data_IF_414435194941
#
_entry.id   IF_414435194941
#
_cell.length_a   1.000
_cell.length_b   1.000
_cell.length_c   1.000
_cell.angle_alpha   90.00
_cell.angle_beta   90.00
_cell.angle_gamma   90.00
#
_symmetry.space_group_name_H-M   'P 1'
#
loop_
_entity.id
_entity.type
_entity.pdbx_description
1 polymer ?
#
# COMPACT_ATOMS: atom_id res chain seq x y z
N UNK A 1 -18.58 12.51 1.65
CA UNK A 1 -17.06 11.61 1.58
C UNK A 1 -16.09 12.84 1.51
N UNK A 2 -15.53 13.34 -0.06
CA UNK A 2 -14.60 14.32 -0.13
C UNK A 2 -14.34 15.31 0.52
N UNK A 3 -15.58 16.31 0.70
CA UNK A 3 -15.35 17.06 1.79
C UNK A 3 -14.91 17.22 2.96
N UNK A 4 -14.89 15.61 3.77
CA UNK A 4 -15.05 15.57 4.94
C UNK A 4 -13.33 14.63 5.02
N UNK A 5 -13.06 14.14 4.06
CA UNK A 5 -11.34 14.20 3.34
C UNK A 5 -10.85 15.42 3.52
N UNK A 6 -11.14 16.23 2.59
CA UNK A 6 -10.60 17.85 2.78
C UNK A 6 -10.34 18.49 4.06
N UNK A 7 -11.63 18.32 4.84
CA UNK A 7 -11.44 18.71 6.50
C UNK A 7 -10.21 18.29 7.18
N UNK A 8 -10.20 17.35 7.20
CA UNK A 8 -9.00 16.13 7.89
C UNK A 8 -7.80 16.82 7.71
N UNK A 9 -7.50 16.74 6.15
CA UNK A 9 -6.56 17.87 5.50
C UNK A 9 -5.92 19.04 6.00
N UNK A 10 -7.28 20.12 6.18
CA UNK A 10 -7.23 21.27 6.41
C UNK A 10 -6.71 21.48 7.92
N UNK A 11 -7.48 20.47 8.85
CA UNK A 11 -6.73 20.35 10.03
C UNK A 11 -5.25 20.03 10.66
N UNK A 12 -4.88 18.70 9.59
CA UNK A 12 -3.73 18.50 9.15
C UNK A 12 -2.90 19.99 8.96
N UNK A 13 -2.92 20.71 7.99
CA UNK A 13 -2.25 22.09 7.32
C UNK A 13 -2.50 22.97 8.67
N UNK A 14 -3.55 23.03 9.66
CA UNK A 14 -3.82 24.04 10.78
C UNK A 14 -2.69 23.40 11.46
N UNK A 15 -2.26 22.47 12.29
CA UNK A 15 -1.29 21.72 13.29
C UNK A 15 -0.02 22.31 12.36
N UNK A 16 0.35 22.26 11.56
CA UNK A 16 1.80 22.72 10.79
C UNK A 16 1.70 24.21 10.92
N UNK A 17 0.73 25.06 10.54
CA UNK A 17 0.64 26.53 10.65
C UNK A 17 0.57 26.66 9.27
N UNK A 18 0.16 25.95 8.38
CA UNK A 18 -0.26 25.95 7.09
C UNK A 18 -1.44 26.61 6.70
N UNK A 19 -1.72 27.60 5.62
CA UNK A 19 -2.80 28.71 5.41
C UNK A 19 -2.80 28.13 3.82
N UNK A 20 -2.21 27.15 3.01
CA UNK A 20 -1.97 26.68 2.15
C UNK A 20 -1.16 26.07 1.55
N UNK A 21 -1.75 24.96 0.58
CA UNK A 21 -1.13 23.42 0.27
C UNK A 21 -1.04 23.21 -1.34
N UNK A 22 -0.74 22.69 -1.63
CA UNK A 22 -0.61 21.83 -3.31
C UNK A 22 -0.22 20.97 -3.22
N UNK A 23 -1.44 20.09 -3.76
CA UNK A 23 -1.23 18.10 -4.06
C UNK A 23 -0.81 18.42 -5.58
N UNK A 24 0.47 17.54 -6.03
CA UNK A 24 0.38 17.34 -7.20
C UNK A 24 0.28 15.58 -7.44
N UNK A 25 0.16 14.33 -6.62
CA UNK A 25 0.42 12.98 -6.49
C UNK A 25 -1.27 12.76 -7.35
N UNK A 26 -1.55 12.48 -8.21
CA UNK A 26 -3.13 11.89 -8.78
C UNK A 26 -3.60 10.98 -7.80
N UNK A 27 -3.21 10.01 -7.16
CA UNK A 27 -4.37 9.44 -6.33
C UNK A 27 -4.51 10.12 -5.05
N UNK A 28 -3.88 11.17 -4.39
CA UNK A 28 -4.62 11.75 -3.37
C UNK A 28 -4.91 13.06 -3.76
N UNK A 29 -4.68 13.32 -5.55
CA UNK A 29 -6.22 14.30 -5.95
C UNK A 29 -7.36 13.71 -6.12
N UNK A 30 -7.25 12.49 -6.56
CA UNK A 30 -8.21 11.43 -6.46
C UNK A 30 -8.73 11.35 -5.49
N UNK A 31 -8.04 11.09 -4.25
CA UNK A 31 -9.05 11.16 -3.12
C UNK A 31 -9.41 12.22 -2.42
N UNK A 32 -8.79 13.36 -2.95
CA UNK A 32 -9.76 14.76 -1.90
C UNK A 32 -10.77 14.75 -3.00
N UNK A 33 -10.71 14.79 -4.58
CA UNK A 33 -11.90 15.02 -5.41
C UNK A 33 -13.01 14.50 -6.13
N UNK A 34 -12.24 12.71 -6.18
CA UNK A 34 -13.33 12.04 -6.67
C UNK A 34 -12.37 11.80 -8.18
N UNK A 35 -11.86 12.81 -8.70
CA UNK A 35 -11.65 13.04 -10.03
C UNK A 35 -10.34 12.39 -11.00
N UNK A 36 -10.43 11.12 -11.73
CA UNK A 36 -9.47 10.14 -11.85
C UNK A 36 -9.06 10.89 -13.24
N UNK A 37 -7.68 11.41 -12.87
CA UNK A 37 -7.07 11.92 -13.85
C UNK A 37 -5.37 11.36 -14.39
N UNK A 38 -4.90 10.81 -15.22
CA UNK A 38 -3.89 10.58 -15.45
C UNK A 38 -3.43 11.53 -16.63
N UNK A 39 -2.35 12.38 -15.96
CA UNK A 39 -1.90 13.89 -16.60
C UNK A 39 -0.61 13.38 -17.65
N UNK A 40 -0.06 11.97 -17.40
CA UNK A 40 1.19 12.19 -18.05
C UNK A 40 2.35 12.70 -17.60
N UNK A 41 2.94 13.64 -18.47
CA UNK A 41 3.58 14.76 -18.11
C UNK A 41 3.27 15.95 -17.68
N UNK A 42 2.09 16.66 -17.71
CA UNK A 42 1.64 17.38 -17.63
C UNK A 42 1.61 18.08 -16.53
N UNK A 43 0.98 19.11 -16.05
CA UNK A 43 1.04 19.35 -14.64
C UNK A 43 -0.73 19.50 -14.20
N UNK A 44 -0.68 18.68 -13.23
CA UNK A 44 -2.39 18.50 -12.53
C UNK A 44 -1.94 18.88 -10.99
N UNK A 45 -2.48 19.44 -10.39
CA UNK A 45 -2.24 20.39 -9.47
C UNK A 45 -3.99 20.38 -8.45
N UNK A 46 -4.14 20.28 -7.44
CA UNK A 46 -4.99 20.47 -6.45
C UNK A 46 -4.64 21.71 -5.62
N UNK A 47 -4.84 22.46 -5.35
CA UNK A 47 -4.73 23.61 -4.46
C UNK A 47 -5.82 23.61 -3.02
N UNK A 48 -5.56 23.22 -1.88
CA UNK A 48 -5.68 23.98 -0.83
C UNK A 48 -5.23 25.35 -0.28
N UNK A 49 -6.92 25.30 0.49
CA UNK A 49 -6.92 26.75 1.20
C UNK A 49 -7.65 26.55 2.62
N UNK A 50 -6.83 26.60 3.71
CA UNK A 50 -7.63 27.43 4.76
C UNK A 50 -9.28 27.87 4.88
N UNK A 51 -9.15 28.88 3.85
CA UNK A 51 -10.40 29.61 3.70
C UNK A 51 -11.64 28.75 3.11
N UNK A 52 -11.36 28.00 2.53
CA UNK A 52 -12.02 26.84 1.44
C UNK A 52 -12.08 27.40 -0.14
N UNK A 53 -11.53 28.70 -0.34
CA UNK A 53 -11.20 28.70 -1.92
C UNK A 53 -10.24 27.49 -2.52
N UNK A 54 -10.66 26.60 -2.60
CA UNK A 54 -9.29 25.52 -2.96
C UNK A 54 -10.04 26.02 -4.70
N UNK A 55 -8.77 25.46 -5.50
CA UNK A 55 -8.33 25.65 -7.01
C UNK A 55 -7.96 23.84 -7.39
N UNK A 56 -8.71 23.60 -8.72
CA UNK A 56 -8.03 22.55 -8.96
C UNK A 56 -7.31 22.98 -10.54
N UNK A 57 -6.10 22.62 -10.26
CA UNK A 57 -5.22 23.04 -11.79
C UNK A 57 -5.05 22.18 -12.74
N UNK A 58 -5.46 21.86 -14.60
CA UNK A 58 -5.53 21.26 -15.06
C UNK A 58 -5.88 21.24 -16.80
N UNK A 59 -5.03 20.38 -17.85
CA UNK A 59 -5.18 20.81 -19.03
C UNK A 59 -6.06 20.75 -19.47
N UNK A 60 -7.02 21.49 -20.89
CA UNK A 60 -7.83 21.41 -21.15
C UNK A 60 -7.86 19.77 -21.93
N UNK A 61 -6.92 18.97 -22.07
CA UNK A 61 -7.05 17.42 -22.82
C UNK A 61 -7.82 16.34 -21.57
N UNK A 62 -7.84 16.62 -20.55
CA UNK A 62 -7.97 16.12 -18.84
C UNK A 62 -9.90 16.63 -18.77
N UNK A 63 -11.05 16.75 -19.85
CA UNK A 63 -12.28 16.99 -18.70
C UNK A 63 -12.63 16.13 -17.64
N UNK A 64 -13.03 16.98 -16.79
CA UNK A 64 -13.80 16.78 -15.65
C UNK A 64 -14.99 17.22 -15.21
N UNK A 65 -16.14 16.78 -14.81
CA UNK A 65 -17.26 17.60 -14.29
C UNK A 65 -16.98 18.77 -13.78
N UNK A 66 -17.87 19.75 -13.82
CA UNK A 66 -18.07 20.92 -12.59
C UNK A 66 -17.62 20.53 -11.16
N UNK A 67 -17.11 20.67 -10.46
CA UNK A 67 -16.34 20.85 -8.99
C UNK A 67 -17.15 22.08 -8.16
N UNK A 68 -17.41 21.68 -6.91
CA UNK A 68 -17.35 23.18 -5.74
C UNK A 68 -16.19 23.96 -5.56
N UNK A 69 -15.20 23.93 -6.01
CA UNK A 69 -14.15 24.83 -6.43
C UNK A 69 -13.86 25.46 -7.67
N UNK A 70 -12.86 26.27 -7.94
CA UNK A 70 -12.65 26.58 -8.73
C UNK A 70 -11.62 25.70 -9.61
N UNK A 71 -11.73 25.43 -10.91
CA UNK A 71 -11.08 24.88 -12.01
C UNK A 71 -10.42 26.22 -13.44
N UNK A 72 -8.99 26.05 -13.07
CA UNK A 72 -8.46 26.77 -13.73
C UNK A 72 -7.88 25.51 -14.74
N UNK A 73 -8.36 26.05 -16.01
CA UNK A 73 -7.98 25.28 -17.23
C UNK A 73 -6.72 26.11 -17.76
N UNK A 74 -6.08 25.45 -18.55
CA UNK A 74 -4.94 25.76 -19.44
C UNK A 74 -4.85 25.24 -20.28
N UNK A 75 -3.48 25.07 -21.52
CA UNK A 75 -3.50 24.08 -22.59
C UNK A 75 -1.84 24.30 -22.70
N UNK A 76 -1.19 22.85 -23.44
CA UNK A 76 0.04 23.33 -23.71
C UNK A 76 1.08 24.33 -24.68
N UNK A 77 0.20 25.63 -24.78
CA UNK A 77 0.69 26.05 -25.20
C UNK A 77 0.49 27.51 -24.29
N UNK A 78 0.10 27.22 -23.24
CA UNK A 78 -0.39 28.65 -22.44
C UNK A 78 0.90 28.27 -21.20
N UNK A 79 1.08 29.76 -20.66
CA UNK A 79 2.21 29.91 -19.73
C UNK A 79 1.89 29.04 -18.08
N UNK A 80 1.35 27.91 -18.67
CA UNK A 80 0.69 27.09 -16.95
C UNK A 80 1.24 27.80 -15.66
N UNK A 81 2.75 28.05 -16.10
CA UNK A 81 3.67 28.14 -14.45
C UNK A 81 3.47 29.69 -14.19
N UNK A 82 3.13 30.20 -14.83
CA UNK A 82 2.44 31.64 -14.68
C UNK A 82 1.20 31.57 -14.11
N UNK A 83 0.51 30.98 -15.24
CA UNK A 83 -0.98 30.96 -14.54
C UNK A 83 -1.11 30.26 -12.86
N UNK A 84 -0.17 29.37 -12.63
CA UNK A 84 0.00 28.65 -11.56
C UNK A 84 0.41 29.52 -10.37
N UNK A 85 1.86 30.19 -10.30
CA UNK A 85 2.40 31.20 -9.76
C UNK A 85 1.46 32.20 -9.10
N UNK A 86 0.74 32.81 -10.40
CA UNK A 86 -0.44 33.78 -9.82
C UNK A 86 -1.61 33.50 -8.93
N UNK A 87 -1.47 32.34 -9.30
CA UNK A 87 -3.22 31.77 -8.67
C UNK A 87 -2.55 31.50 -6.80
N UNK A 88 -1.82 31.44 -6.99
CA UNK A 88 -1.50 30.59 -5.10
C UNK A 88 -0.95 32.31 -4.58
N UNK A 89 -0.60 31.95 -3.38
CA UNK A 89 -0.37 33.25 -2.49
C UNK A 89 0.95 33.55 -2.30
N UNK A 90 1.66 33.84 -2.98
CA UNK A 90 3.67 33.97 -3.00
C UNK A 90 3.93 34.53 -1.74
N UNK A 91 3.05 34.74 -0.85
CA UNK A 91 3.50 36.02 0.56
C UNK A 91 3.67 35.18 1.87
N UNK A 92 2.89 33.75 1.59
CA UNK A 92 2.36 32.76 2.56
C UNK A 92 3.61 31.50 2.27
N UNK A 93 3.67 30.70 3.91
CA UNK A 93 4.08 28.90 3.29
C UNK A 93 3.87 28.51 2.99
N UNK A 94 4.22 27.54 1.87
CA UNK A 94 3.29 26.75 0.94
C UNK A 94 3.76 25.10 1.65
N UNK A 95 2.40 24.49 1.61
CA UNK A 95 2.50 23.32 2.02
C UNK A 95 2.79 22.43 0.08
N UNK A 96 3.80 21.64 0.07
CA UNK A 96 3.59 20.84 -1.53
C UNK A 96 4.09 19.32 -0.61
N UNK A 97 3.05 18.36 -1.30
CA UNK A 97 3.15 17.17 -1.48
C UNK A 97 5.02 16.68 -2.22
N UNK A 98 5.14 15.26 -1.67
CA UNK A 98 6.66 14.36 -1.85
C UNK A 98 6.72 14.25 -3.00
N UNK A 99 5.26 14.38 -4.52
CA UNK A 99 5.61 13.81 -5.41
C UNK A 99 5.47 15.00 -6.64
N UNK A 100 6.15 16.21 -6.02
CA UNK A 100 6.24 17.12 -6.97
C UNK A 100 7.43 17.31 -8.11
N UNK A 101 6.85 16.80 -9.35
CA UNK A 101 7.92 17.15 -10.51
C UNK A 101 9.05 18.35 -10.32
N UNK A 102 9.98 18.22 -10.41
CA UNK A 102 11.36 19.61 -9.89
C UNK A 102 11.05 20.32 -11.38
N UNK A 103 10.93 20.03 -12.48
CA UNK A 103 10.13 20.82 -13.21
C UNK A 103 9.18 21.48 -13.58
N UNK A 104 8.21 21.46 -12.59
CA UNK A 104 7.36 22.49 -11.75
C UNK A 104 7.53 23.29 -10.61
N UNK A 105 8.31 22.80 -9.73
CA UNK A 105 8.13 22.84 -8.56
C UNK A 105 8.99 24.26 -8.32
N UNK A 106 10.50 23.97 -8.99
CA UNK A 106 12.24 24.51 -9.23
C UNK A 106 11.49 26.30 -9.61
N UNK A 107 10.63 25.83 -10.91
CA UNK A 107 10.43 27.46 -11.50
C UNK A 107 9.00 28.05 -11.04
N UNK A 108 8.23 27.38 -10.41
CA UNK A 108 7.26 28.03 -9.09
C UNK A 108 7.41 28.53 -8.05
N UNK A 109 8.98 28.00 -7.04
CA UNK A 109 9.71 28.70 -6.24
C UNK A 109 10.25 29.92 -6.61
N UNK A 110 11.16 29.67 -8.37
CA UNK A 110 11.74 31.03 -8.47
C UNK A 110 10.68 32.74 -8.59
N UNK A 111 9.28 32.03 -9.23
CA UNK A 111 8.30 33.15 -9.20
C UNK A 111 8.10 33.49 -7.97
N UNK A 112 8.01 32.79 -7.06
CA UNK A 112 7.40 33.20 -5.76
C UNK A 112 8.62 32.96 -4.59
N UNK A 113 9.43 34.22 -4.75
CA UNK A 113 10.92 34.13 -3.77
C UNK A 113 10.59 34.14 -2.18
N UNK A 114 9.33 34.90 -2.26
CA UNK A 114 8.84 35.27 -1.04
C UNK A 114 8.61 33.94 -0.16
N UNK A 115 8.01 33.12 -0.75
CA UNK A 115 7.15 31.69 -0.46
C UNK A 115 8.17 30.87 -0.07
N UNK A 116 8.17 30.51 0.98
CA UNK A 116 9.16 29.06 2.19
C UNK A 116 8.14 27.98 1.85
N UNK A 117 8.68 27.04 0.84
CA UNK A 117 8.25 25.87 0.55
C UNK A 117 8.40 24.70 1.64
N UNK A 118 7.63 24.09 2.36
CA UNK A 118 7.38 23.09 3.19
C UNK A 118 7.01 21.71 2.53
N UNK A 119 7.90 20.80 2.58
CA UNK A 119 7.07 19.09 2.67
C UNK A 119 6.43 18.46 3.47
N UNK A 120 4.72 18.75 2.84
CA UNK A 120 3.75 18.50 3.43
C UNK A 120 2.80 17.40 3.18
N UNK A 121 3.33 16.32 2.55
CA UNK A 121 2.68 15.00 2.95
C UNK A 121 1.97 14.05 3.82
N UNK A 122 1.98 14.82 4.97
CA UNK A 122 1.63 14.10 6.24
C UNK A 122 0.33 14.89 6.06
N UNK A 123 -0.17 15.78 5.58
CA UNK A 123 -1.65 16.13 5.74
C UNK A 123 -2.36 15.55 4.81
N UNK A 124 -2.06 15.13 3.99
CA UNK A 124 -2.95 13.95 2.71
C UNK A 124 -2.40 12.32 3.47
N UNK A 125 -1.17 11.79 3.79
CA UNK A 125 -0.97 10.64 3.75
C UNK A 125 -1.66 9.82 5.20
N UNK A 126 -1.47 10.97 5.76
CA UNK A 126 -2.15 10.84 7.70
C UNK A 126 -3.42 10.55 7.80
N UNK A 127 -4.34 11.39 6.48
CA UNK A 127 -5.70 11.28 6.31
C UNK A 127 -6.12 9.93 5.55
N UNK A 128 -5.22 9.72 4.35
CA UNK A 128 -5.26 8.30 4.07
C UNK A 128 -4.85 7.00 4.77
N UNK A 129 -4.10 7.20 5.85
CA UNK A 129 -3.47 5.97 6.54
C UNK A 129 -5.02 5.53 7.48
N UNK A 130 -6.18 6.12 7.99
CA UNK A 130 -7.18 5.85 8.22
C UNK A 130 -8.31 5.77 7.18
N UNK A 131 -8.73 4.88 7.10
CA UNK A 131 -9.78 4.68 5.95
C UNK A 131 -11.44 4.84 6.59
N UNK A 132 -11.79 5.61 5.29
CA UNK A 132 -13.35 5.87 5.71
C UNK A 132 -14.27 4.68 5.57
N UNK A 133 -15.29 4.58 5.99
CA UNK A 133 -16.01 3.81 5.81
C UNK A 133 -16.44 3.13 4.38
N UNK A 134 -16.10 4.09 3.08
CA UNK A 134 -16.07 3.41 1.88
C UNK A 134 -15.26 2.81 1.90
N UNK A 135 -14.11 3.14 1.92
CA UNK A 135 -12.58 2.76 1.64
C UNK A 135 -12.67 1.46 2.01
N UNK A 136 -13.03 1.40 4.08
CA UNK A 136 -12.92 -0.13 4.50
C UNK A 136 -13.58 -1.16 3.56
N UNK A 137 -15.15 -0.57 3.30
CA UNK A 137 -15.70 -1.60 2.91
C UNK A 137 -15.22 -2.28 1.12
N UNK A 138 -14.49 -1.11 0.60
CA UNK A 138 -13.77 -1.65 -0.77
C UNK A 138 -12.54 -3.00 -0.32
N UNK A 139 -11.70 -2.21 0.67
CA UNK A 139 -10.63 -3.54 0.96
C UNK A 139 -11.10 -4.40 1.76
N UNK A 140 -12.19 -4.75 2.27
CA UNK A 140 -12.97 -5.69 2.78
C UNK A 140 -13.00 -6.75 1.54
N UNK A 141 -13.77 -5.90 0.32
CA UNK A 141 -14.18 -7.02 -0.94
C UNK A 141 -13.07 -7.46 -1.61
N UNK A 142 -12.02 -6.74 -1.72
CA UNK A 142 -10.52 -6.98 -2.64
C UNK A 142 -9.84 -7.85 -1.84
N UNK A 143 -9.89 -7.85 -0.65
CA UNK A 143 -9.33 -9.07 0.17
C UNK A 143 -9.50 -10.62 0.36
N UNK A 144 -11.65 -10.19 0.24
CA UNK A 144 -12.05 -11.36 -0.54
C UNK A 144 -11.84 -11.95 -1.54
N UNK A 145 -11.73 -11.13 -2.50
CA UNK A 145 -11.13 -11.69 -4.08
C UNK A 145 -9.79 -12.22 -3.58
N UNK A 146 -9.24 -11.63 -2.97
CA UNK A 146 -7.45 -12.28 -3.09
C UNK A 146 -7.93 -13.70 -2.42
N UNK A 147 -8.83 -13.86 -1.14
CA UNK A 147 -8.91 -15.08 -0.75
C UNK A 147 -9.28 -16.03 -1.91
N UNK A 148 -10.58 -15.90 -2.74
CA UNK A 148 -11.06 -16.09 -3.58
C UNK A 148 -10.11 -17.08 -4.50
N UNK A 149 -8.89 -16.13 -4.97
CA UNK A 149 -7.65 -16.86 -6.25
C UNK A 149 -6.84 -17.07 -5.16
N UNK A 150 -6.45 -16.86 -4.12
CA UNK A 150 -5.29 -17.88 -3.85
C UNK A 150 -5.81 -19.12 -3.24
N UNK A 151 -6.80 -19.57 -3.15
CA UNK A 151 -7.12 -20.59 -2.96
C UNK A 151 -7.28 -21.12 -4.80
N UNK A 152 -7.67 -20.84 -5.36
CA UNK A 152 -7.70 -21.71 -6.74
C UNK A 152 -6.56 -21.71 -7.22
N UNK A 153 -5.53 -20.68 -7.09
CA UNK A 153 -3.97 -20.87 -6.94
C UNK A 153 -3.52 -22.23 -6.51
N UNK A 154 -3.53 -22.45 -4.97
CA UNK A 154 -3.28 -23.48 -4.68
C UNK A 154 -4.31 -24.52 -5.12
N UNK A 155 -5.26 -24.49 -5.46
CA UNK A 155 -5.83 -25.77 -6.69
C UNK A 155 -4.89 -26.20 -7.68
N UNK A 156 -4.82 -25.16 -8.26
CA UNK A 156 -4.17 -25.18 -9.82
C UNK A 156 -2.81 -25.55 -9.92
N UNK A 157 -2.28 -25.99 -8.94
CA UNK A 157 -0.98 -25.77 -9.08
C UNK A 157 -0.35 -27.50 -8.98
N UNK A 158 0.16 -28.07 -9.74
CA UNK A 158 0.83 -29.26 -9.93
C UNK A 158 2.38 -29.30 -10.10
N UNK A 159 2.81 -30.53 -9.68
CA UNK A 159 4.49 -30.78 -9.80
C UNK A 159 4.42 -30.37 -11.36
N UNK A 160 5.86 -30.10 -11.66
CA UNK A 160 6.17 -29.39 -13.03
C UNK A 160 5.94 -28.42 -13.40
N UNK A 161 5.00 -27.54 -13.26
CA UNK A 161 4.31 -26.09 -13.41
C UNK A 161 5.82 -24.94 -12.73
N UNK A 162 5.89 -24.21 -14.14
CA UNK A 162 6.69 -23.04 -13.40
C UNK A 162 5.86 -22.12 -12.77
N UNK A 163 6.77 -21.01 -12.00
CA UNK A 163 6.71 -19.86 -11.28
C UNK A 163 5.50 -18.77 -11.90
N UNK A 164 6.45 -18.94 -13.19
CA UNK A 164 5.31 -18.11 -14.68
C UNK A 164 4.48 -18.25 -14.58
N UNK A 165 3.86 -20.00 -15.08
CA UNK A 165 2.68 -20.47 -15.27
C UNK A 165 1.03 -19.94 -14.14
N UNK A 166 2.18 -20.73 -12.72
CA UNK A 166 1.47 -19.91 -11.63
C UNK A 166 0.85 -18.43 -11.64
N UNK A 167 1.92 -17.39 -11.52
CA UNK A 167 1.48 -16.48 -11.68
C UNK A 167 0.69 -15.24 -12.88
N UNK A 168 1.27 -16.26 -13.77
CA UNK A 168 -0.02 -16.06 -14.86
C UNK A 168 -1.67 -16.33 -14.43
N UNK A 169 -1.81 -17.85 -14.28
CA UNK A 169 -2.81 -17.83 -13.49
C UNK A 169 -3.71 -16.65 -12.45
N UNK A 170 -2.65 -16.73 -11.60
CA UNK A 170 -3.26 -15.41 -10.87
C UNK A 170 -4.04 -14.39 -11.07
N UNK A 171 -2.60 -13.81 -12.18
CA UNK A 171 -3.48 -12.42 -13.24
C UNK A 171 -4.70 -12.75 -14.05
N UNK A 172 -5.10 -13.77 -14.96
CA UNK A 172 -5.82 -14.23 -15.47
C UNK A 172 -7.46 -14.20 -14.51
N UNK A 173 -7.42 -14.85 -12.99
CA UNK A 173 -8.46 -14.90 -11.98
C UNK A 173 -8.53 -13.74 -11.27
N UNK A 174 -7.58 -12.86 -11.41
CA UNK A 174 -8.02 -11.34 -10.81
C UNK A 174 -8.86 -10.43 -12.13
N UNK A 175 -8.44 -10.65 -13.18
CA UNK A 175 -9.11 -10.36 -14.32
C UNK A 175 -10.79 -10.99 -14.34
N UNK A 176 -10.94 -12.06 -14.25
CA UNK A 176 -12.01 -13.00 -13.99
C UNK A 176 -13.11 -12.55 -13.18
N UNK A 177 -12.74 -11.92 -12.10
CA UNK A 177 -13.20 -11.47 -10.60
C UNK A 177 -13.58 -9.56 -10.99
N UNK A 178 -12.83 -9.66 -12.33
CA UNK A 178 -13.26 -8.13 -12.41
C UNK A 178 -12.71 -6.87 -11.78
N UNK A 179 -11.52 -7.67 -11.30
CA UNK A 179 -10.31 -6.42 -10.95
C UNK A 179 -9.99 -6.08 -12.26
N UNK A 180 -9.52 -4.57 -11.55
CA UNK A 180 -8.43 -3.67 -12.27
C UNK A 180 -6.90 -3.72 -13.05
N UNK A 181 -6.52 -4.69 -12.25
CA UNK A 181 -5.33 -4.84 -12.48
C UNK A 181 -4.89 -6.04 -11.02
N UNK A 182 -3.66 -6.14 -10.99
CA UNK A 182 -3.09 -6.54 -9.99
C UNK A 182 -2.28 -5.40 -9.24
N UNK A 183 -2.67 -5.33 -8.01
CA UNK A 183 -1.78 -4.35 -7.06
C UNK A 183 -0.79 -4.66 -7.66
N UNK A 184 0.24 -5.41 -7.44
CA UNK A 184 1.64 -5.38 -7.90
C UNK A 184 2.02 -7.29 -8.55
N UNK A 185 3.10 -7.25 -9.36
CA UNK A 185 3.33 -8.55 -9.76
C UNK A 185 3.25 -10.07 -9.13
N UNK A 186 2.34 -10.85 -9.10
CA UNK A 186 2.53 -12.21 -7.98
C UNK A 186 3.78 -12.40 -7.57
N UNK A 187 4.10 -12.41 -6.71
CA UNK A 187 5.20 -13.18 -6.73
C UNK A 187 4.97 -14.97 -6.36
N UNK A 188 5.82 -15.78 -6.84
CA UNK A 188 5.68 -17.38 -6.88
C UNK A 188 7.03 -17.42 -7.03
N UNK A 189 7.39 -17.96 -5.71
CA UNK A 189 8.73 -18.41 -5.82
C UNK A 189 8.94 -20.56 -5.01
N UNK A 190 9.65 -20.87 -5.93
CA UNK A 190 9.55 -22.60 -5.29
C UNK A 190 11.48 -22.42 -4.58
N UNK A 191 11.24 -23.36 -3.56
CA UNK A 191 12.52 -23.84 -3.55
C UNK A 191 13.41 -22.72 -2.48
N UNK A 192 15.05 -22.66 -3.39
CA UNK A 192 15.68 -21.60 -3.08
C UNK A 192 15.17 -20.26 -3.72
N UNK A 193 14.58 -20.42 -4.15
CA UNK A 193 14.28 -18.77 -4.91
C UNK A 193 13.26 -17.87 -3.90
N UNK A 194 12.34 -18.93 -2.94
CA UNK A 194 12.08 -18.34 -1.69
C UNK A 194 12.55 -17.69 -0.54
N UNK A 195 13.89 -18.14 -0.45
CA UNK A 195 14.59 -17.02 -0.09
C UNK A 195 14.75 -15.79 -0.40
N UNK A 196 14.09 -15.26 -1.33
CA UNK A 196 14.29 -14.01 -1.93
C UNK A 196 13.16 -13.42 -1.62
N UNK A 197 12.95 -12.43 -0.89
CA UNK A 197 11.26 -11.91 -0.80
C UNK A 197 11.20 -11.21 -1.62
N UNK A 198 11.76 -11.09 -2.80
CA UNK A 198 10.81 -10.30 -4.18
C UNK A 198 11.17 -10.69 -5.29
N UNK A 199 11.37 -12.59 -5.18
CA UNK A 199 11.67 -13.04 -6.55
C UNK A 199 10.92 -12.62 -7.58
N UNK A 200 11.03 -12.51 -8.91
CA UNK A 200 10.03 -12.44 -9.92
C UNK A 200 10.05 -13.93 -10.43
N UNK A 201 8.78 -13.90 -10.56
CA UNK A 201 8.68 -15.71 -11.13
C UNK A 201 9.12 -15.77 -12.54
N UNK A 202 9.96 -16.88 -12.89
CA UNK A 202 10.53 -17.24 -13.75
C UNK A 202 10.10 -18.64 -14.20
N UNK A 203 10.96 -19.32 -15.12
CA UNK A 203 11.04 -20.57 -15.97
C UNK A 203 10.61 -21.41 -14.95
N UNK A 204 11.87 -21.84 -13.78
CA UNK A 204 11.71 -22.89 -12.21
C UNK A 204 10.86 -23.72 -12.49
N UNK A 205 10.71 -24.58 -12.31
CA UNK A 205 9.47 -26.19 -12.28
C UNK A 205 9.69 -26.24 -10.85
N UNK A 206 8.54 -26.27 -10.11
CA UNK A 206 8.28 -27.05 -8.81
C UNK A 206 8.67 -28.51 -9.07
N UNK A 207 8.77 -29.28 -7.82
CA UNK A 207 9.60 -30.05 -7.56
C UNK A 207 8.84 -30.74 -6.47
N UNK A 208 8.68 -31.63 -6.19
CA UNK A 208 8.23 -32.67 -4.61
C UNK A 208 9.09 -32.51 -3.59
N UNK A 209 8.67 -31.47 -2.40
CA UNK A 209 9.35 -30.80 -1.27
C UNK A 209 9.83 -29.77 -1.27
N UNK A 210 9.83 -29.01 -2.09
CA UNK A 210 9.60 -27.41 -2.38
C UNK A 210 8.99 -26.44 -1.52
N UNK A 211 9.27 -25.70 -1.07
CA UNK A 211 7.99 -24.49 -0.46
C UNK A 211 7.70 -23.69 -1.59
N UNK A 212 6.90 -23.02 -1.75
CA UNK A 212 6.17 -22.51 -2.29
C UNK A 212 5.33 -21.00 -1.60
N UNK A 213 6.11 -19.58 -1.70
CA UNK A 213 5.59 -18.94 -1.42
C UNK A 213 5.06 -18.31 -2.56
N UNK A 214 3.65 -17.69 -2.15
CA UNK A 214 2.78 -17.11 -3.06
C UNK A 214 2.57 -15.74 -2.14
N UNK A 215 2.59 -14.85 -2.92
CA UNK A 215 2.33 -13.23 -2.41
C UNK A 215 1.86 -12.21 -4.09
N UNK A 216 0.38 -11.93 -3.32
CA UNK A 216 -0.33 -11.81 -4.48
C UNK A 216 -1.63 -10.84 -4.07
N UNK A 217 -1.79 -9.45 -4.77
CA UNK A 217 -2.82 -8.79 -4.32
C UNK A 217 -3.56 -8.08 -5.52
N UNK A 218 -4.66 -7.91 -5.63
CA UNK A 218 -5.42 -7.06 -6.37
C UNK A 218 -5.43 -5.75 -6.65
N UNK A 219 -5.97 -4.92 -7.49
CA UNK A 219 -6.55 -3.56 -7.28
C UNK A 219 -8.12 -3.59 -8.07
N UNK A 220 -8.43 -3.20 -7.16
CA UNK A 220 -10.41 -2.80 -7.76
C UNK A 220 -10.75 -1.69 -7.29
N UNK A 221 -11.38 -0.67 -7.94
CA UNK A 221 -12.00 0.73 -7.53
C UNK A 221 -10.80 1.52 -7.14
N UNK A 222 -9.78 1.23 -7.64
CA UNK A 222 -8.48 2.04 -6.92
C UNK A 222 -8.18 1.56 -5.45
N UNK A 223 -8.55 0.53 -4.75
CA UNK A 223 -8.10 0.21 -3.89
C UNK A 223 -7.09 -1.46 -4.35
N UNK A 224 -5.87 -1.72 -3.18
CA UNK A 224 -4.87 -2.37 -3.28
C UNK A 224 -5.52 -3.93 -2.16
N UNK A 225 -5.71 -5.08 -2.49
CA UNK A 225 -5.58 -5.96 -1.34
C UNK A 225 -4.26 -6.61 -1.43
N UNK A 226 -3.85 -7.57 -0.48
CA UNK A 226 -2.15 -8.34 -0.10
C UNK A 226 -2.39 -9.28 0.63
N UNK A 227 -1.47 -10.43 0.53
CA UNK A 227 -1.67 -11.49 0.83
C UNK A 227 -0.70 -12.38 0.53
N UNK A 228 0.40 -13.00 1.78
CA UNK A 228 1.23 -14.20 1.28
C UNK A 228 0.90 -15.25 2.20
N UNK A 229 0.78 -16.50 1.35
CA UNK A 229 0.69 -17.82 2.08
C UNK A 229 1.80 -18.91 1.28
N UNK A 230 2.39 -19.79 2.10
CA UNK A 230 3.51 -20.36 1.90
C UNK A 230 2.78 -22.21 2.24
N UNK A 231 3.27 -22.48 0.92
CA UNK A 231 2.30 -24.10 0.92
C UNK A 231 3.62 -24.97 0.51
N UNK A 232 3.31 -26.48 0.11
CA UNK A 232 4.64 -27.05 0.08
C UNK A 232 4.07 -28.19 -1.15
N UNK A 233 4.98 -28.75 -2.10
CA UNK A 233 4.49 -29.54 -2.80
C UNK A 233 4.94 -30.95 -2.29
N UNK A 234 3.55 -31.62 -2.21
CA UNK A 234 3.68 -33.24 -2.07
C UNK A 234 4.03 -33.20 -0.40
N UNK A 235 4.82 -33.13 0.04
CA UNK A 235 5.48 -33.19 1.24
C UNK A 235 6.36 -32.37 1.41
N UNK A 236 6.32 -31.63 3.09
CA UNK A 236 7.11 -30.92 3.96
C UNK A 236 7.96 -31.62 4.33
N UNK A 237 9.35 -30.72 4.22
CA UNK A 237 10.24 -30.62 5.44
C UNK A 237 10.14 -30.96 6.83
N UNK A 238 10.39 -31.77 7.48
CA UNK A 238 9.74 -31.28 9.13
C UNK A 238 10.41 -30.16 9.59
N UNK A 239 11.91 -29.82 9.50
CA UNK A 239 12.74 -28.67 9.35
C UNK A 239 12.23 -27.27 9.17
N UNK A 240 11.28 -27.51 7.74
CA UNK A 240 10.47 -26.68 7.15
C UNK A 240 9.15 -26.11 7.32
N UNK A 241 8.58 -27.31 7.86
CA UNK A 241 7.28 -27.34 8.01
C UNK A 241 7.59 -26.22 9.91
N UNK A 242 8.48 -26.78 10.96
CA UNK A 242 8.59 -25.98 11.76
C UNK A 242 9.03 -24.33 11.64
N UNK A 243 10.03 -24.45 11.03
CA UNK A 243 10.46 -23.04 10.64
C UNK A 243 8.74 -22.05 10.11
N UNK A 244 7.93 -22.31 9.45
CA UNK A 244 6.34 -22.14 8.61
C UNK A 244 5.21 -21.88 9.93
N UNK A 245 5.55 -22.78 10.71
CA UNK A 245 5.00 -22.96 11.77
C UNK A 245 5.10 -21.52 12.92
N UNK A 246 6.28 -21.42 13.01
CA UNK A 246 7.00 -20.25 14.22
C UNK A 246 6.48 -19.27 13.03
N UNK A 247 6.93 -18.86 12.00
CA UNK A 247 6.44 -17.60 11.05
C UNK A 247 4.63 -17.94 11.49
N UNK A 248 3.99 -18.38 10.95
CA UNK A 248 2.91 -18.19 11.55
C UNK A 248 2.17 -17.69 12.93
N UNK A 249 2.83 -18.46 13.85
CA UNK A 249 2.64 -17.92 15.28
C UNK A 249 3.47 -16.56 15.49
N UNK A 250 3.90 -15.78 14.71
CA UNK A 250 4.65 -14.89 14.91
C UNK A 250 3.64 -13.78 13.67
N UNK A 251 2.64 -14.03 13.24
CA UNK A 251 2.27 -13.43 12.73
C UNK A 251 1.02 -12.92 13.64
N UNK A 252 0.32 -14.43 14.33
CA UNK A 252 -0.53 -14.14 15.34
C UNK A 252 -0.82 -13.64 16.37
N UNK A 253 0.55 -13.75 16.75
CA UNK A 253 1.26 -12.90 18.08
C UNK A 253 0.84 -11.65 17.89
N UNK A 254 1.44 -11.32 16.35
CA UNK A 254 1.29 -9.04 16.40
C UNK A 254 -0.27 -9.09 16.43
N UNK A 255 -0.90 -9.76 15.58
CA UNK A 255 -2.33 -9.52 15.03
C UNK A 255 -3.01 -9.83 16.40
N UNK A 256 -3.16 -10.41 17.42
CA UNK A 256 -3.14 -10.64 18.55
C UNK A 256 -3.25 -9.35 19.88
N UNK A 257 -2.03 -8.73 19.43
CA UNK A 257 -1.83 -7.22 20.51
C UNK A 257 -2.41 -6.43 19.59
N UNK A 258 -2.82 -6.24 18.53
CA UNK A 258 -3.11 -4.86 17.83
C UNK A 258 -4.81 -4.71 18.42
N UNK A 259 -4.44 -3.29 19.01
CA UNK A 259 -6.23 -2.34 19.27
C UNK A 259 -5.22 -1.02 19.48
N UNK A 260 -6.73 -0.37 19.00
CA UNK A 260 -5.95 1.58 19.33
C UNK A 260 -5.23 1.65 20.62
N UNK A 261 -4.25 2.42 20.22
CA UNK A 261 -3.39 3.12 20.96
C UNK A 261 -1.65 2.18 21.40
N UNK A 262 -1.99 0.60 20.80
CA UNK A 262 -1.12 0.20 20.93
C UNK A 262 0.49 1.11 20.12
N UNK A 263 2.12 1.00 20.00
CA UNK A 263 2.69 1.31 19.57
C UNK A 263 3.37 0.55 17.94
N UNK A 264 2.90 1.00 16.81
CA UNK A 264 3.28 0.10 15.92
C UNK A 264 4.62 -0.81 16.12
N UNK A 265 5.50 -0.16 16.59
CA UNK A 265 6.95 -0.89 16.78
C UNK A 265 6.80 -1.56 18.18
N UNK A 266 6.24 -1.74 19.03
CA UNK A 266 5.62 -2.89 19.96
C UNK A 266 4.87 -4.57 18.68
N UNK A 267 4.63 -4.63 17.79
CA UNK A 267 4.38 -5.31 16.74
C UNK A 267 5.19 -6.03 16.22
N UNK A 268 6.03 -4.75 15.67
CA UNK A 268 7.23 -5.46 14.87
C UNK A 268 7.95 -6.29 16.35
N UNK A 269 8.48 -5.31 16.91
CA UNK A 269 9.19 -6.37 18.23
C UNK A 269 8.41 -7.75 19.06
N UNK A 270 7.64 -7.97 19.13
CA UNK A 270 7.05 -9.26 19.31
C UNK A 270 7.14 -10.19 18.10
N UNK A 271 6.76 -9.84 17.27
CA UNK A 271 7.24 -11.05 16.05
C UNK A 271 8.66 -11.29 15.79
N UNK A 272 9.31 -10.25 15.88
CA UNK A 272 10.85 -10.30 15.70
C UNK A 272 11.28 -10.98 17.44
N UNK A 273 11.30 -11.05 18.40
CA UNK A 273 11.42 -11.45 19.67
C UNK A 273 11.12 -12.78 19.78
N UNK A 274 10.12 -13.29 18.91
CA UNK A 274 9.11 -14.76 18.79
C UNK A 274 10.39 -15.47 17.65
N UNK A 275 10.57 -14.96 16.52
CA UNK A 275 11.38 -15.55 15.82
C UNK A 275 12.77 -15.36 16.08
N UNK A 276 13.30 -14.88 16.83
CA UNK A 276 14.99 -14.42 17.42
C UNK A 276 14.72 -15.13 18.27
N UNK A 277 14.05 -16.43 19.18
CA UNK A 277 13.86 -17.20 20.51
C UNK A 277 13.93 -18.47 19.91
N UNK A 278 13.55 -18.60 18.53
CA UNK A 278 14.09 -19.72 17.76
C UNK A 278 14.74 -19.70 17.22
N UNK A 279 16.38 -18.57 17.68
CA UNK A 279 17.29 -19.07 16.78
C UNK A 279 17.16 -18.26 15.55
N UNK A 280 15.84 -17.56 14.40
CA UNK A 280 16.39 -17.39 12.95
C UNK A 280 15.65 -16.24 13.23
N UNK A 281 16.37 -14.91 13.82
CA UNK A 281 16.04 -13.39 14.23
C UNK A 281 17.49 -12.65 13.01
N UNK A 282 18.17 -13.08 12.73
CA UNK A 282 19.04 -12.96 11.56
C UNK A 282 18.58 -13.16 9.88
N UNK A 283 17.62 -13.70 9.92
CA UNK A 283 16.88 -13.90 8.74
C UNK A 283 15.36 -13.45 8.63
N UNK A 284 14.89 -13.05 9.74
CA UNK A 284 13.70 -12.09 9.39
C UNK A 284 14.58 -10.67 8.88
N UNK A 285 14.49 -10.46 7.82
CA UNK A 285 15.21 -9.23 7.23
C UNK A 285 14.20 -7.42 6.67
N UNK A 286 13.13 -8.17 7.01
CA UNK A 286 12.62 -6.61 5.97
C UNK A 286 11.66 -5.98 7.96
N UNK A 287 11.25 -5.55 7.70
CA UNK A 287 9.90 -4.66 8.58
C UNK A 287 8.72 -5.69 8.72
N UNK A 288 7.80 -5.77 9.50
CA UNK A 288 6.63 -6.35 9.70
C UNK A 288 5.49 -6.11 8.97
N UNK A 289 5.67 -5.15 8.62
CA UNK A 289 4.03 -4.49 7.43
C UNK A 289 4.50 -3.21 6.74
N UNK A 290 3.76 -2.47 6.25
CA UNK A 290 3.50 -1.68 5.49
C UNK A 290 1.66 -1.13 5.34
N UNK A 291 1.90 0.45 5.42
CA UNK A 291 0.46 0.25 5.08
C UNK A 291 0.34 0.39 3.41
N UNK A 292 -1.08 0.09 3.45
CA UNK A 292 -1.99 0.07 1.80
C UNK A 292 -2.88 0.50 1.93
N UNK A 293 -3.29 1.12 0.46
CA UNK A 293 -4.62 1.93 0.03
C UNK A 293 -5.16 1.93 -0.84
N UNK A 294 -4.71 2.78 -1.72
CA UNK A 294 -4.90 3.25 -2.95
C UNK A 294 -3.86 2.92 -4.10
N UNK A 295 -2.55 2.71 -3.36
CA UNK A 295 -1.33 2.05 -3.83
C UNK A 295 -1.26 0.64 -2.57
N UNK A 296 0.10 -0.33 -3.32
CA UNK A 296 0.47 -1.40 -2.49
C UNK A 296 1.11 -0.99 -0.98
N UNK A 297 1.89 -0.11 -1.40
CA UNK A 297 2.80 0.59 -0.11
C UNK A 297 2.46 2.16 -0.07
N UNK A 298 1.94 2.59 1.17
CA UNK A 298 1.47 3.71 1.77
C UNK A 298 2.45 4.48 2.48
N UNK A 299 2.44 5.30 3.09
CA UNK A 299 3.18 6.17 3.98
C UNK A 299 2.86 5.49 5.01
N UNK A 300 3.95 4.62 6.10
CA UNK A 300 4.04 4.52 7.31
C UNK A 300 4.39 2.96 6.86
N UNK A 301 4.53 2.52 8.00
CA UNK A 301 5.05 1.42 8.36
C UNK A 301 4.97 0.32 9.85
N UNK A 302 5.10 -0.69 9.70
CA UNK A 302 5.17 -1.01 10.94
C UNK A 302 7.06 -2.00 11.62
N UNK A 303 7.54 -1.38 11.68
CA UNK A 303 8.87 -1.50 11.98
C UNK A 303 9.04 -1.51 13.14
N UNK A 304 10.14 -1.52 14.13
CA UNK A 304 11.08 -1.18 14.99
C UNK A 304 11.35 0.04 15.33
N UNK A 305 11.36 0.64 14.53
CA UNK A 305 11.17 2.41 15.01
C UNK A 305 9.97 3.27 15.01
N UNK A 306 9.17 2.89 14.53
CA UNK A 306 7.71 3.77 14.48
C UNK A 306 6.94 3.68 15.56
N UNK A 307 7.26 4.39 16.38
CA UNK A 307 5.81 4.63 17.89
C UNK A 307 5.08 5.06 17.37
N UNK A 308 4.37 5.42 16.17
CA UNK A 308 2.77 6.03 15.31
C UNK A 308 2.08 4.98 16.20
N UNK A 309 1.33 5.68 17.18
CA UNK A 309 0.03 4.66 17.87
C UNK A 309 -1.31 4.07 16.81
N UNK A 310 -1.51 2.96 16.90
CA UNK A 310 -2.13 2.18 15.70
C UNK A 310 -3.60 3.43 16.73
N UNK A 311 -4.77 3.38 15.30
CA UNK A 311 -5.85 4.06 15.49
C UNK A 311 -6.91 3.47 14.51
N UNK A 312 -8.07 3.54 15.03
CA UNK A 312 -9.13 3.08 14.31
C UNK A 312 -9.37 3.60 12.88
N UNK A 313 -9.46 2.56 11.88
CA UNK A 313 -9.19 2.70 10.15
C UNK A 313 -8.05 2.41 9.90
N UNK A 314 -7.24 2.68 10.67
CA UNK A 314 -5.32 2.38 9.71
C UNK A 314 -5.55 1.11 9.36
N UNK A 315 -5.17 0.68 8.36
CA UNK A 315 -4.67 -1.00 7.84
C UNK A 315 -3.80 -0.75 7.16
N UNK A 316 -3.12 -2.04 7.39
CA UNK A 316 -1.33 -2.09 6.93
C UNK A 316 -1.03 -3.60 6.85
N UNK A 317 -0.14 -4.33 6.54
CA UNK A 317 0.21 -5.58 6.59
C UNK A 317 0.48 -6.09 7.32
N UNK A 318 0.91 -7.30 8.27
CA UNK A 318 1.54 -8.25 9.35
C UNK A 318 1.84 -9.42 8.55
N UNK A 319 3.44 -9.73 7.72
CA UNK A 319 3.73 -9.94 7.14
C UNK A 319 5.19 -10.86 7.87
N UNK A 320 5.38 -11.15 8.65
CA UNK A 320 6.29 -11.82 9.55
C UNK A 320 7.10 -13.04 8.21
N UNK A 321 8.67 -13.16 8.15
CA UNK A 321 8.94 -13.88 7.37
C UNK A 321 10.31 -14.26 7.76
N UNK A 322 11.15 -15.51 7.49
CA UNK A 322 11.95 -16.31 7.70
C UNK A 322 12.94 -16.56 6.33
N UNK A 323 13.89 -15.87 6.08
CA UNK A 323 14.81 -16.64 4.82
C UNK A 323 15.98 -16.57 4.71
N UNK A 324 16.06 -18.78 4.47
CA UNK A 324 17.51 -19.10 4.62
C UNK A 324 17.97 -19.06 2.83
N UNK A 325 19.12 -18.46 2.92
CA UNK A 325 19.67 -17.77 1.81
C UNK A 325 20.46 -19.11 0.46
N UNK A 326 19.36 -19.29 -0.34
CA UNK A 326 19.88 -21.07 -1.29
C UNK A 326 19.02 -22.06 -0.71
N UNK A 327 18.38 -21.92 0.24
CA UNK A 327 17.88 -23.39 0.40
C UNK A 327 16.14 -22.68 0.48
N UNK A 328 15.69 -21.96 1.65
CA UNK A 328 14.17 -21.96 1.84
C UNK A 328 13.50 -20.95 2.15
N UNK A 329 12.54 -20.21 2.17
CA UNK A 329 11.71 -18.87 2.47
C UNK A 329 10.31 -19.67 2.87
N UNK A 330 10.19 -18.94 3.83
CA UNK A 330 8.49 -18.53 4.22
C UNK A 330 8.21 -17.07 4.66
N UNK A 331 6.60 -16.76 4.29
CA UNK A 331 6.12 -15.58 4.37
C UNK A 331 4.50 -15.73 5.06
N UNK A 332 3.67 -15.35 6.23
CA UNK A 332 2.73 -15.38 6.50
C UNK A 332 2.28 -14.21 6.41
N UNK A 333 1.20 -13.46 5.95
CA UNK A 333 0.78 -11.80 5.86
C UNK A 333 -0.26 -12.41 5.77
N UNK A 334 -0.86 -10.84 6.38
CA UNK A 334 -2.45 -10.34 6.32
C UNK A 334 -2.62 -8.74 6.36
N UNK A 335 -3.15 -8.42 5.89
CA UNK A 335 -3.97 -7.31 6.42
C UNK A 335 -5.28 -7.15 7.04
N UNK A 336 -4.42 -6.08 8.09
CA UNK A 336 -5.48 -5.70 9.13
C UNK A 336 -5.81 -4.33 9.41
N UNK A 337 -7.60 -4.37 9.49
CA UNK A 337 -8.11 -2.98 9.91
C UNK A 337 -8.44 -3.07 11.61
N UNK A 338 -7.51 -1.85 11.92
CA UNK A 338 -7.97 -1.23 13.23
C UNK A 338 -8.92 -0.93 13.57
N UNK A 339 -9.87 -1.87 14.37
CA UNK A 339 -11.54 -1.20 14.82
C UNK A 339 -11.36 -0.50 15.65
N UNK A 340 -12.18 -0.17 16.65
CA UNK A 340 -12.54 0.61 17.46
C UNK A 340 -12.13 0.21 18.64
N UNK A 341 -12.24 -1.31 18.89
CA UNK A 341 -11.54 -2.30 20.57
C UNK A 341 -10.63 -3.16 20.06
N UNK A 342 -10.27 -3.57 18.90
CA UNK A 342 -9.31 -4.51 18.86
C UNK A 342 -8.95 -4.41 17.09
N UNK A 343 -8.55 -5.57 16.29
CA UNK A 343 -8.49 -5.46 15.23
C UNK A 343 -9.33 -6.13 14.22
N UNK A 344 -9.73 -6.52 12.80
CA UNK A 344 -10.53 -7.20 11.97
C UNK A 344 -9.09 -7.66 10.94
N UNK A 345 -9.13 -8.85 10.69
CA UNK A 345 -8.22 -9.09 9.82
C UNK A 345 -8.98 -9.47 8.66
N UNK A 346 -8.52 -9.11 7.43
CA UNK A 346 -9.52 -8.69 6.18
C UNK A 346 -9.29 -10.45 5.26
N UNK A 347 -7.99 -10.56 5.48
CA UNK A 347 -7.45 -12.16 5.01
C UNK A 347 -8.26 -13.87 5.87
N UNK A 348 -8.96 -14.57 4.62
CA UNK A 348 -9.24 -16.00 5.59
C UNK A 348 -8.92 -16.99 5.18
N UNK A 349 -8.17 -16.71 4.14
CA UNK A 349 -7.39 -18.04 3.82
C UNK A 349 -6.70 -19.04 4.98
N UNK A 350 -6.87 -20.09 5.14
CA UNK A 350 -6.05 -20.69 6.34
C UNK A 350 -4.68 -21.21 6.16
N UNK A 351 -4.09 -20.21 7.27
CA UNK A 351 -2.63 -19.45 7.92
C UNK A 351 -1.69 -21.34 7.44
N UNK A 352 -2.42 -22.15 8.41
CA UNK A 352 -1.50 -23.17 7.98
C UNK A 352 -1.10 -24.14 6.65
N UNK A 353 0.12 -24.56 7.08
CA UNK A 353 0.81 -25.04 5.62
C UNK A 353 0.01 -25.67 5.31
N UNK A 354 -0.73 -26.21 3.77
CA UNK A 354 -0.72 -27.56 3.27
C UNK A 354 -0.06 -27.75 1.96
N UNK A 355 0.34 -29.26 1.71
CA UNK A 355 0.69 -29.48 0.71
C UNK A 355 -0.31 -29.54 -0.42
N UNK A 356 0.01 -29.05 -1.92
CA UNK A 356 -0.53 -28.87 -2.96
C UNK A 356 0.56 -30.04 -4.21
N UNK A 357 -0.12 -29.97 -5.55
CA UNK A 357 0.52 -30.99 -6.39
C UNK A 357 0.14 -32.24 -6.47
#
# INVERSE_FOLDING_TARGET
>A
MYQERISRVLAAMERMGLEQMLVSDPDSIWYLTGYDVFPFERLYAFYLRKDGQHKLFLNKLFPVPEAPYEQVWFSDTDDYLAILANAVDGEKDMGVDKDWPARFLLPLMAHNPSCKYVLASDCVDDARACKDAVERDLMREDSRINDVVMERAAAYMKEGMTEREVADYIVAQYAAEGCDSTAFLPIVSYGAHAADPHHEADQTRLKAGDCIVIDMGCRKNRYCSDMTRTFFCRAADPKYAAIHDLVREANELAESMLRPGVPLCDLDKAARDHISAAGYGEYFTHRLGHFIGQTEHEKGDVSATNTTLAKPGMIFSIEPGVYLPGEFGVRVEDLVLVTEDGCEILNHVDKHWKTVG
#
